data_IF_627099011007
#
_entry.id   IF_627099011007
#
_cell.length_a   1.000
_cell.length_b   1.000
_cell.length_c   1.000
_cell.angle_alpha   90.00
_cell.angle_beta   90.00
_cell.angle_gamma   90.00
#
_symmetry.space_group_name_H-M   'P 1'
#
loop_
_entity.id
_entity.type
_entity.pdbx_description
1 polymer ?
#
# COMPACT_ATOMS: atom_id res chain seq x y z
N UNK A 1 6.42 14.85 10.13
CA UNK A 1 7.59 15.37 9.30
C UNK A 1 8.12 16.32 10.37
N UNK A 2 8.23 17.22 11.33
CA UNK A 2 8.16 17.68 12.37
C UNK A 2 8.82 17.32 13.48
N UNK A 3 7.51 16.36 13.94
CA UNK A 3 7.92 15.25 15.09
C UNK A 3 8.74 14.86 14.83
N UNK A 4 9.06 14.29 13.79
CA UNK A 4 10.39 13.29 13.53
C UNK A 4 11.73 13.98 13.45
N UNK A 5 11.57 15.36 12.72
CA UNK A 5 12.95 15.91 13.09
C UNK A 5 13.25 16.01 14.46
N UNK A 6 12.16 16.85 15.06
CA UNK A 6 12.47 17.68 16.74
C UNK A 6 12.69 16.31 17.74
N UNK A 7 12.15 14.72 17.45
CA UNK A 7 12.52 13.88 17.88
C UNK A 7 14.02 13.45 17.84
N UNK A 8 14.54 13.94 16.80
CA UNK A 8 15.52 13.36 16.40
C UNK A 8 16.67 14.42 16.73
N UNK A 9 16.45 15.88 17.05
CA UNK A 9 17.20 16.94 17.35
C UNK A 9 17.83 17.29 16.11
N UNK A 10 17.60 17.32 14.44
CA UNK A 10 17.39 17.52 13.68
C UNK A 10 16.50 19.01 13.47
N UNK A 11 16.96 20.10 12.12
CA UNK A 11 16.22 21.44 12.00
C UNK A 11 15.51 20.77 10.53
N UNK A 12 16.14 20.14 9.91
CA UNK A 12 15.48 19.71 8.34
C UNK A 12 16.30 20.42 7.07
N UNK A 13 17.42 21.28 7.68
CA UNK A 13 17.91 22.39 6.96
C UNK A 13 19.38 21.86 6.79
N UNK A 14 20.04 20.78 7.82
CA UNK A 14 21.34 19.96 7.91
C UNK A 14 21.14 19.86 5.60
N UNK A 15 22.23 19.56 5.30
CA UNK A 15 23.02 19.51 4.03
C UNK A 15 23.51 18.14 4.04
N UNK A 16 22.47 16.73 3.31
CA UNK A 16 22.81 15.23 3.18
C UNK A 16 23.27 15.01 1.78
N UNK A 17 23.78 13.92 1.25
CA UNK A 17 23.92 13.37 0.36
C UNK A 17 23.04 12.09 -0.02
N UNK A 18 22.64 11.78 -1.12
CA UNK A 18 21.55 11.20 -1.48
C UNK A 18 22.24 10.55 -2.92
N UNK A 19 22.59 9.61 -2.66
CA UNK A 19 23.71 9.46 -4.69
C UNK A 19 24.33 10.58 -4.73
N UNK A 20 24.17 10.84 -5.87
CA UNK A 20 24.75 11.90 -6.79
C UNK A 20 24.32 13.45 -6.15
N UNK A 21 23.43 13.37 -4.94
CA UNK A 21 22.40 14.55 -5.01
C UNK A 21 22.66 15.28 -4.11
N UNK A 22 23.17 16.57 -3.54
CA UNK A 22 23.13 17.34 -2.13
C UNK A 22 21.93 17.94 -1.80
N UNK A 23 21.10 17.34 -1.18
CA UNK A 23 19.90 17.93 -0.79
C UNK A 23 19.40 18.51 0.92
N UNK A 24 18.68 19.50 1.00
CA UNK A 24 18.08 19.41 2.61
C UNK A 24 17.65 17.95 3.12
N UNK A 25 17.85 18.07 4.41
CA UNK A 25 17.27 16.76 5.66
C UNK A 25 15.99 16.48 4.94
N UNK A 26 15.22 17.60 4.90
CA UNK A 26 13.91 18.00 4.89
C UNK A 26 13.46 17.34 3.38
N UNK A 27 13.92 18.03 2.70
CA UNK A 27 13.84 17.56 0.93
C UNK A 27 13.70 15.61 0.78
N UNK A 28 15.21 15.55 1.62
CA UNK A 28 15.23 14.06 1.58
C UNK A 28 14.32 12.83 2.35
N UNK A 29 13.76 13.61 3.29
CA UNK A 29 12.49 13.29 3.60
C UNK A 29 11.43 12.99 3.23
N UNK A 30 11.19 14.12 2.36
CA UNK A 30 10.12 14.28 2.00
C UNK A 30 9.93 13.81 0.21
N UNK A 31 10.92 13.35 -0.24
CA UNK A 31 10.96 13.17 -1.50
C UNK A 31 11.45 11.25 -1.76
N UNK A 32 12.83 11.62 -1.15
CA UNK A 32 13.76 10.17 -1.22
C UNK A 32 13.44 8.92 0.02
N UNK A 33 13.59 9.33 0.78
CA UNK A 33 13.62 8.57 1.96
C UNK A 33 12.79 8.03 2.87
N UNK A 34 12.49 7.21 2.48
CA UNK A 34 11.71 6.00 3.62
C UNK A 34 11.66 6.51 5.29
N UNK A 35 10.36 7.32 6.22
CA UNK A 35 11.00 7.23 7.10
C UNK A 35 9.74 6.85 8.36
N UNK A 36 8.71 6.14 7.41
CA UNK A 36 7.29 6.05 8.15
C UNK A 36 7.19 4.32 8.25
N UNK A 37 8.40 3.45 8.04
CA UNK A 37 8.07 1.98 8.29
C UNK A 37 9.64 2.03 9.22
N UNK A 38 9.44 0.77 9.87
CA UNK A 38 10.34 0.54 10.79
C UNK A 38 10.79 -1.23 10.55
N UNK A 39 11.85 -1.57 10.50
CA UNK A 39 12.35 -2.60 10.16
C UNK A 39 13.49 -3.20 10.94
N UNK A 40 13.94 -4.78 10.83
CA UNK A 40 14.86 -5.20 11.93
C UNK A 40 16.21 -4.69 11.62
N UNK A 41 16.33 -4.30 10.04
CA UNK A 41 17.85 -3.61 10.15
C UNK A 41 17.92 -2.26 10.68
N UNK A 42 16.77 -1.29 10.35
CA UNK A 42 17.03 -0.12 11.22
C UNK A 42 17.18 -0.27 12.41
N UNK A 43 16.33 -1.28 13.26
CA UNK A 43 16.70 -1.27 14.78
C UNK A 43 18.04 -1.61 15.20
N UNK A 44 18.30 -2.67 14.43
CA UNK A 44 19.64 -3.50 14.54
C UNK A 44 21.04 -2.07 14.71
N UNK A 45 20.55 -1.08 13.39
CA UNK A 45 21.56 0.01 12.91
C UNK A 45 21.23 1.25 14.23
N UNK A 46 20.29 1.42 14.40
CA UNK A 46 19.90 2.38 15.42
C UNK A 46 20.60 1.94 16.98
N UNK A 47 20.68 0.71 17.47
CA UNK A 47 21.11 0.30 18.49
C UNK A 47 22.42 0.02 18.85
N UNK A 48 23.14 0.56 17.56
CA UNK A 48 24.64 0.78 17.44
C UNK A 48 24.74 2.06 18.16
N UNK A 49 23.70 2.94 18.19
CA UNK A 49 23.85 4.24 19.07
C UNK A 49 23.18 4.22 20.60
N UNK A 50 21.86 3.90 19.92
CA UNK A 50 20.67 3.69 21.29
C UNK A 50 21.43 2.58 22.65
N UNK A 51 22.51 1.40 22.10
CA UNK A 51 23.47 0.47 22.98
C UNK A 51 21.68 0.40 24.14
N UNK A 52 20.86 -0.14 23.92
CA UNK A 52 19.93 -0.54 24.06
C UNK A 52 20.27 -2.39 24.70
N UNK A 53 20.04 -2.43 25.95
CA UNK A 53 19.69 -4.03 26.11
C UNK A 53 18.67 -4.55 25.26
N UNK A 54 17.27 -3.71 25.90
CA UNK A 54 16.04 -3.96 25.37
C UNK A 54 16.17 -3.85 23.41
N UNK A 55 16.78 -3.20 22.98
CA UNK A 55 16.59 -3.63 21.47
C UNK A 55 17.58 -4.85 21.02
N UNK A 56 18.56 -4.78 21.96
CA UNK A 56 19.77 -6.07 22.07
C UNK A 56 18.61 -7.17 22.21
N UNK A 57 18.13 -7.50 23.23
CA UNK A 57 17.16 -8.69 23.54
C UNK A 57 16.18 -9.09 22.40
N UNK A 58 15.62 -7.77 22.12
CA UNK A 58 14.53 -8.27 21.05
C UNK A 58 14.87 -8.87 19.76
N UNK A 59 16.31 -8.60 19.26
CA UNK A 59 16.90 -8.63 18.27
C UNK A 59 17.26 -9.75 18.05
N UNK A 60 17.38 -10.72 19.47
CA UNK A 60 17.55 -12.22 19.73
C UNK A 60 16.77 -13.30 18.81
N UNK A 61 17.06 -14.09 17.83
CA UNK A 61 16.46 -15.14 17.09
C UNK A 61 15.32 -15.79 18.06
N UNK A 62 15.45 -16.05 19.27
CA UNK A 62 14.64 -16.68 20.20
C UNK A 62 13.35 -15.54 20.54
N UNK A 63 13.21 -14.61 20.43
CA UNK A 63 12.61 -13.43 20.55
C UNK A 63 11.82 -12.94 19.46
N UNK A 64 11.63 -13.91 18.58
CA UNK A 64 10.77 -13.71 16.73
C UNK A 64 9.34 -13.15 17.34
N UNK A 65 8.41 -13.53 17.90
CA UNK A 65 7.44 -12.78 18.32
C UNK A 65 6.95 -11.80 19.20
N UNK A 66 7.50 -11.72 19.99
CA UNK A 66 8.07 -10.32 21.14
C UNK A 66 8.42 -9.42 20.11
N UNK A 67 9.51 -9.70 18.89
CA UNK A 67 10.10 -8.45 18.04
C UNK A 67 8.92 -7.99 17.10
N UNK A 68 7.90 -8.81 16.62
CA UNK A 68 6.99 -8.42 15.69
C UNK A 68 5.84 -7.79 16.31
N UNK A 69 6.05 -8.17 17.65
CA UNK A 69 4.49 -7.56 18.39
C UNK A 69 5.14 -5.77 18.52
N UNK A 70 6.69 -5.99 19.32
CA UNK A 70 7.42 -4.77 19.01
C UNK A 70 6.98 -3.83 17.52
N UNK A 71 7.45 -4.38 16.47
CA UNK A 71 6.95 -3.53 15.41
C UNK A 71 5.58 -3.22 14.84
N UNK A 72 4.50 -3.69 15.81
CA UNK A 72 2.99 -3.84 15.02
C UNK A 72 2.80 -2.37 15.53
N UNK A 73 2.82 -1.51 14.59
CA UNK A 73 1.88 0.24 14.63
C UNK A 73 3.02 0.74 14.36
N UNK A 74 4.55 0.57 15.13
CA UNK A 74 5.48 1.46 14.98
C UNK A 74 6.14 2.17 13.80
N UNK A 75 6.76 3.13 13.59
CA UNK A 75 6.99 3.98 12.74
C UNK A 75 8.31 4.41 13.73
N UNK A 76 9.60 4.69 12.51
CA UNK A 76 10.66 4.96 12.98
C UNK A 76 10.53 6.36 13.94
N UNK A 77 10.00 7.17 13.69
CA UNK A 77 9.66 8.41 15.11
C UNK A 77 9.45 7.40 16.81
N UNK A 78 8.97 6.04 16.50
CA UNK A 78 8.60 5.39 18.10
C UNK A 78 10.00 5.59 18.25
N UNK A 79 11.08 4.98 17.77
CA UNK A 79 12.28 4.57 18.43
C UNK A 79 12.96 5.92 19.05
N UNK A 80 13.06 6.84 18.60
CA UNK A 80 13.59 8.58 19.03
C UNK A 80 12.70 8.69 20.40
N UNK A 81 11.32 8.62 20.57
CA UNK A 81 10.71 9.01 21.37
C UNK A 81 11.08 8.16 22.42
N UNK A 82 11.32 6.36 22.56
CA UNK A 82 11.21 5.42 23.55
C UNK A 82 12.57 5.58 23.57
N UNK A 83 13.40 6.06 22.94
CA UNK A 83 15.03 5.68 23.43
C UNK A 83 15.91 6.93 22.56
N UNK A 84 15.54 8.81 23.39
CA UNK A 84 16.16 9.51 23.18
C UNK A 84 17.71 9.89 22.66
N UNK A 85 18.05 10.12 21.39
CA UNK A 85 19.34 10.05 21.10
C UNK A 85 19.92 11.23 21.26
N UNK A 86 20.81 11.72 21.82
CA UNK A 86 21.22 13.69 21.49
C UNK A 86 22.75 13.16 20.93
N UNK A 87 22.73 14.09 19.99
CA UNK A 87 23.98 14.59 18.97
C UNK A 87 24.11 13.54 17.67
N UNK A 88 23.41 13.15 17.27
CA UNK A 88 22.91 12.33 16.06
C UNK A 88 23.53 13.16 15.02
N UNK A 89 24.03 12.94 14.11
CA UNK A 89 24.50 13.74 12.38
C UNK A 89 23.31 13.46 11.95
N UNK A 90 23.08 14.33 10.95
CA UNK A 90 21.97 14.30 9.74
C UNK A 90 22.59 12.78 9.08
N UNK A 91 24.02 13.09 8.59
CA UNK A 91 24.46 11.65 7.86
C UNK A 91 24.20 10.35 8.82
N UNK A 92 24.14 10.42 9.50
CA UNK A 92 24.07 9.08 10.48
C UNK A 92 22.44 8.88 10.30
N UNK A 93 21.70 9.79 10.41
CA UNK A 93 20.51 9.71 10.75
C UNK A 93 20.21 9.31 9.18
N UNK A 94 20.35 9.50 8.20
CA UNK A 94 20.15 9.36 6.95
C UNK A 94 20.40 8.00 6.55
N UNK A 95 21.81 7.50 7.44
CA UNK A 95 22.01 6.11 7.29
C UNK A 95 20.97 5.49 8.01
N UNK A 96 20.34 5.33 8.61
CA UNK A 96 19.14 4.50 8.98
C UNK A 96 17.95 4.34 7.78
N UNK A 97 17.87 5.38 7.17
CA UNK A 97 17.15 5.30 6.45
C UNK A 97 16.84 4.26 5.05
N UNK A 98 16.26 4.42 4.22
CA UNK A 98 16.33 3.66 3.36
C UNK A 98 15.00 4.09 1.87
N UNK A 99 16.21 4.46 0.68
CA UNK A 99 15.17 4.99 -0.29
C UNK A 99 13.70 5.02 -0.35
N UNK A 100 12.89 5.60 -0.77
CA UNK A 100 11.51 5.28 -0.68
C UNK A 100 11.52 4.71 -2.05
N UNK A 101 10.54 3.51 -1.86
CA UNK A 101 10.14 2.17 -2.45
C UNK A 101 8.91 2.74 -3.25
N UNK A 102 8.61 2.64 -4.99
CA UNK A 102 7.50 2.93 -5.23
C UNK A 102 6.36 2.75 -4.92
N UNK A 103 5.39 3.13 -5.36
CA UNK A 103 3.92 1.61 -4.63
C UNK A 103 3.39 1.40 -6.19
N UNK A 104 3.34 -0.12 -6.43
CA UNK A 104 2.12 -0.68 -7.24
C UNK A 104 1.06 -0.73 -7.08
N UNK A 105 -0.15 -0.64 -7.93
CA UNK A 105 -1.16 -0.51 -7.87
C UNK A 105 -1.79 -0.95 -9.34
N UNK A 106 -2.58 -2.04 -9.18
CA UNK A 106 -3.50 -2.50 -10.10
C UNK A 106 -4.16 -1.54 -11.18
N UNK A 107 -4.09 -2.23 -12.11
CA UNK A 107 -4.73 -0.79 -13.35
C UNK A 107 -6.43 -1.37 -13.05
N UNK A 108 -7.01 -0.63 -13.20
CA UNK A 108 -8.35 -0.63 -12.75
C UNK A 108 -9.38 -0.45 -14.29
N UNK A 109 -8.29 -0.32 -15.31
CA UNK A 109 -9.23 -0.09 -16.80
C UNK A 109 -8.56 -0.55 -18.23
N UNK A 110 -9.46 -1.16 -18.98
CA UNK A 110 -8.93 -1.37 -20.61
C UNK A 110 -8.68 -0.43 -20.96
N UNK A 111 -7.66 -0.78 -21.69
CA UNK A 111 -6.80 0.44 -22.74
C UNK A 111 -7.45 0.57 -23.65
N UNK A 112 -8.00 -0.63 -24.24
CA UNK A 112 -9.37 -0.70 -25.39
C UNK A 112 -10.46 -0.03 -25.29
N UNK A 113 -10.94 0.29 -23.82
CA UNK A 113 -12.20 0.55 -23.30
C UNK A 113 -11.86 2.12 -22.90
N UNK A 114 -10.85 3.01 -22.23
CA UNK A 114 -10.17 4.07 -21.73
C UNK A 114 -9.50 4.19 -22.81
N UNK A 115 -9.12 4.76 -23.62
CA UNK A 115 -7.82 4.81 -24.40
C UNK A 115 -6.97 6.46 -23.92
N UNK A 116 -5.70 6.35 -23.95
CA UNK A 116 -5.24 7.57 -22.90
C UNK A 116 -5.91 7.54 -21.21
N UNK A 117 -6.34 6.61 -20.72
CA UNK A 117 -6.31 6.85 -19.04
C UNK A 117 -6.08 5.80 -18.67
N UNK A 118 -5.82 5.59 -17.75
CA UNK A 118 -5.00 4.52 -16.74
C UNK A 118 -6.58 4.62 -15.27
N UNK A 119 -7.21 3.83 -14.86
CA UNK A 119 -7.95 3.90 -13.85
C UNK A 119 -7.22 2.53 -12.58
N UNK A 120 -7.39 3.67 -11.55
CA UNK A 120 -6.73 2.90 -10.55
C UNK A 120 -7.91 2.77 -8.51
N UNK A 121 -7.78 1.82 -8.38
CA UNK A 121 -8.93 1.70 -7.17
C UNK A 121 -7.37 1.38 -5.96
N UNK A 122 -7.56 2.59 -4.88
CA UNK A 122 -6.84 2.83 -4.71
C UNK A 122 -7.94 3.23 -2.69
N UNK A 123 -7.28 2.31 -1.99
CA UNK A 123 -8.03 2.65 -0.47
C UNK A 123 -7.26 3.22 0.07
N UNK A 124 -7.63 4.55 0.78
CA UNK A 124 -6.94 5.64 1.43
C UNK A 124 -6.80 5.01 2.84
N UNK A 125 -5.53 4.47 3.28
CA UNK A 125 -5.09 3.96 4.41
C UNK A 125 -4.85 5.32 5.18
N UNK A 126 -5.67 4.90 6.52
CA UNK A 126 -5.98 6.25 7.57
C UNK A 126 -5.72 5.05 8.69
N UNK A 127 -4.94 5.14 10.21
CA UNK A 127 -5.96 4.62 11.56
C UNK A 127 -4.89 5.56 12.70
N UNK A 128 -5.10 4.60 13.52
CA UNK A 128 -4.56 5.43 14.92
C UNK A 128 -4.00 4.42 15.62
N UNK A 129 -2.50 4.92 16.39
CA UNK A 129 -1.38 3.44 16.68
C UNK A 129 -0.58 4.14 17.20
N UNK A 130 -0.76 3.93 18.42
CA UNK A 130 0.60 4.30 19.46
C UNK A 130 0.40 5.79 19.84
N UNK A 131 -1.00 6.26 19.67
CA UNK A 131 -1.48 7.39 20.03
C UNK A 131 -1.27 8.67 18.98
N UNK A 132 -1.21 8.06 18.20
CA UNK A 132 -0.99 8.94 16.68
C UNK A 132 -1.16 8.67 15.67
N UNK A 133 -1.69 9.37 15.02
CA UNK A 133 -2.41 9.02 13.45
C UNK A 133 -1.35 8.78 12.69
N UNK A 134 -1.51 7.57 11.47
CA UNK A 134 -1.08 7.32 10.76
C UNK A 134 -1.84 7.27 9.55
N UNK A 135 -0.62 7.72 8.17
CA UNK A 135 -1.23 8.30 7.03
C UNK A 135 -0.46 7.05 6.06
N UNK A 136 -0.84 6.40 4.79
CA UNK A 136 -0.08 5.88 4.35
C UNK A 136 -0.02 7.15 3.17
N UNK A 137 1.54 6.67 2.87
CA UNK A 137 2.27 7.76 2.01
C UNK A 137 1.81 8.25 0.91
N UNK A 138 1.80 6.85 -0.02
CA UNK A 138 1.42 7.26 -1.52
C UNK A 138 0.02 7.46 -1.22
N UNK A 139 -1.15 6.29 -0.53
CA UNK A 139 -2.83 6.66 -0.84
C UNK A 139 -3.16 7.75 -0.49
N UNK A 140 -2.76 8.59 0.97
CA UNK A 140 -2.86 10.08 1.68
C UNK A 140 -2.35 10.79 0.56
N UNK A 141 -1.04 10.98 -0.35
CA UNK A 141 -0.98 11.91 -1.56
C UNK A 141 -1.94 11.91 -2.63
N UNK A 142 -2.12 10.77 -2.95
CA UNK A 142 -3.17 10.66 -3.92
C UNK A 142 -4.48 11.57 -3.81
N UNK A 143 -4.93 10.93 -2.29
CA UNK A 143 -6.45 11.71 -1.74
C UNK A 143 -6.63 13.10 -1.59
N UNK A 144 -5.28 13.62 -1.07
CA UNK A 144 -4.93 14.77 -0.83
C UNK A 144 -4.30 15.86 -1.18
N UNK A 145 -3.66 15.68 -1.91
CA UNK A 145 -2.14 16.06 -2.37
C UNK A 145 -2.19 16.02 -3.48
N UNK A 146 -2.36 15.32 -4.74
CA UNK A 146 -1.91 15.18 -5.89
C UNK A 146 -2.47 16.58 -6.86
N UNK A 147 -1.61 16.77 -7.34
CA UNK A 147 -1.71 17.70 -8.57
C UNK A 147 -2.19 17.74 -9.79
N UNK A 148 -1.16 18.11 -10.76
CA UNK A 148 -1.97 18.17 -12.13
C UNK A 148 -0.86 17.09 -12.57
N UNK A 149 -0.34 16.35 -12.04
CA UNK A 149 1.01 15.24 -13.01
C UNK A 149 1.43 14.38 -11.26
N UNK A 150 1.77 12.97 -11.90
CA UNK A 150 2.19 12.41 -10.54
C UNK A 150 3.39 11.54 -11.41
N UNK A 151 4.76 11.41 -11.28
CA UNK A 151 5.80 10.75 -11.09
C UNK A 151 5.13 9.07 -11.35
N UNK A 152 5.11 8.22 -12.35
CA UNK A 152 4.64 7.02 -12.84
C UNK A 152 5.63 6.58 -13.75
N UNK A 153 5.60 4.57 -13.55
CA UNK A 153 5.70 3.85 -14.65
C UNK A 153 4.93 2.27 -14.60
N UNK A 154 4.95 2.20 -15.69
CA UNK A 154 4.30 0.83 -16.17
C UNK A 154 5.05 -0.16 -15.76
N UNK A 155 5.01 -1.31 -14.48
CA UNK A 155 5.16 -2.06 -14.07
C UNK A 155 4.74 -4.10 -15.04
N UNK A 156 5.35 -3.97 -16.06
CA UNK A 156 4.42 -5.21 -16.67
C UNK A 156 4.42 -6.76 -15.83
N UNK A 157 3.44 -7.32 -15.93
CA UNK A 157 3.48 -8.06 -15.06
C UNK A 157 2.94 -9.63 -15.91
N UNK A 158 3.82 -10.79 -16.35
CA UNK A 158 3.58 -11.58 -17.59
C UNK A 158 2.65 -12.52 -17.70
N UNK A 159 2.69 -12.91 -16.33
CA UNK A 159 1.93 -13.99 -15.07
C UNK A 159 0.34 -14.02 -15.50
N UNK A 160 0.32 -12.79 -15.40
CA UNK A 160 -1.58 -12.24 -14.68
C UNK A 160 -2.12 -11.57 -16.20
N UNK A 161 -2.73 -12.06 -17.01
CA UNK A 161 -3.38 -12.04 -18.28
C UNK A 161 -4.79 -12.58 -18.18
N UNK A 162 -5.15 -12.02 -18.89
CA UNK A 162 -6.60 -12.86 -19.69
C UNK A 162 -6.06 -13.87 -20.85
N UNK A 163 -7.09 -14.56 -20.81
CA UNK A 163 -6.67 -16.22 -21.74
C UNK A 163 -6.95 -15.31 -23.20
N UNK A 164 -5.67 -15.59 -24.23
CA UNK A 164 -5.66 -15.12 -25.40
C UNK A 164 -7.29 -15.46 -26.31
N UNK A 165 -7.50 -16.50 -25.90
CA UNK A 165 -8.69 -17.16 -26.70
C UNK A 165 -9.53 -16.27 -25.53
N UNK A 166 -10.62 -15.48 -26.32
CA UNK A 166 -12.05 -14.92 -25.65
C UNK A 166 -12.86 -15.67 -24.97
N UNK A 167 -12.91 -17.22 -26.01
CA UNK A 167 -14.27 -18.25 -25.53
C UNK A 167 -13.68 -18.75 -24.35
N UNK A 168 -12.34 -18.85 -23.57
CA UNK A 168 -12.01 -19.49 -22.24
C UNK A 168 -12.73 -18.67 -21.22
N UNK A 169 -13.77 -19.65 -20.72
CA UNK A 169 -13.92 -19.01 -19.10
C UNK A 169 -12.91 -18.58 -18.37
N UNK A 170 -13.18 -18.18 -17.06
CA UNK A 170 -12.33 -16.94 -16.55
C UNK A 170 -13.48 -17.03 -14.73
N UNK A 171 -11.89 -17.61 -13.85
CA UNK A 171 -12.88 -17.32 -12.59
C UNK A 171 -12.01 -16.13 -12.16
N UNK A 172 -12.20 -14.73 -11.46
CA UNK A 172 -12.08 -13.99 -10.87
C UNK A 172 -12.11 -13.80 -9.62
N UNK A 173 -11.30 -13.78 -8.22
CA UNK A 173 -11.56 -13.67 -6.96
C UNK A 173 -10.92 -12.30 -6.77
N UNK A 174 -11.71 -11.17 -6.21
CA UNK A 174 -11.00 -9.90 -5.76
C UNK A 174 -11.30 -9.27 -4.75
N UNK A 175 -11.04 -9.32 -3.21
CA UNK A 175 -11.59 -8.91 -2.03
C UNK A 175 -10.70 -7.35 -2.03
N UNK A 176 -11.76 -6.44 -1.58
CA UNK A 176 -11.67 -4.91 -1.78
C UNK A 176 -11.07 -4.25 -2.64
N UNK A 177 -10.24 -4.10 -2.52
CA UNK A 177 -9.18 -3.33 -3.86
C UNK A 177 -8.58 -4.21 -4.64
N UNK A 178 -8.15 -5.74 -4.75
CA UNK A 178 -7.80 -6.48 -5.40
C UNK A 178 -8.84 -6.62 -6.06
N UNK A 179 -10.12 -6.17 -6.81
CA UNK A 179 -11.43 -6.23 -7.94
C UNK A 179 -10.66 -5.24 -8.81
N UNK A 180 -9.56 -4.45 -8.72
CA UNK A 180 -8.86 -3.73 -9.60
C UNK A 180 -8.72 -4.22 -11.03
N UNK A 181 -7.68 -5.22 -11.11
CA UNK A 181 -7.38 -5.97 -12.17
C UNK A 181 -8.77 -6.78 -13.37
N UNK A 182 -9.38 -7.35 -12.53
CA UNK A 182 -10.89 -7.62 -12.62
C UNK A 182 -11.56 -6.64 -13.34
N UNK A 183 -11.76 -5.97 -12.64
CA UNK A 183 -12.64 -4.43 -13.59
C UNK A 183 -11.93 -4.50 -14.97
N UNK A 184 -10.48 -4.25 -15.12
CA UNK A 184 -9.72 -4.16 -16.55
C UNK A 184 -10.32 -5.91 -17.20
N UNK A 185 -10.55 -6.67 -16.44
CA UNK A 185 -10.60 -7.72 -17.52
C UNK A 185 -11.63 -7.96 -18.07
N UNK A 186 -12.71 -7.56 -17.43
CA UNK A 186 -14.52 -7.76 -17.86
C UNK A 186 -14.36 -5.94 -19.14
N UNK A 187 -13.88 -5.06 -18.50
CA UNK A 187 -13.48 -4.10 -19.34
C UNK A 187 -13.11 -4.74 -21.21
N UNK A 188 -12.21 -4.90 -20.62
CA UNK A 188 -11.08 -5.93 -21.50
C UNK A 188 -12.16 -6.50 -22.96
N UNK A 189 -12.90 -7.64 -21.82
CA UNK A 189 -13.65 -8.94 -22.77
C UNK A 189 -14.52 -8.04 -23.57
N UNK A 190 -15.16 -7.86 -22.99
CA UNK A 190 -16.83 -6.41 -23.24
C UNK A 190 -16.45 -5.72 -24.64
N UNK A 191 -15.27 -5.37 -24.16
CA UNK A 191 -14.65 -4.38 -25.54
C UNK A 191 -14.58 -5.10 -27.07
N UNK A 192 -13.45 -6.48 -26.69
CA UNK A 192 -13.34 -6.89 -27.50
C UNK A 192 -14.04 -8.27 -27.99
N UNK A 193 -15.28 -7.79 -27.42
CA UNK A 193 -16.73 -9.13 -27.26
C UNK A 193 -16.58 -10.70 -27.33
N UNK A 194 -15.69 -10.94 -26.33
CA UNK A 194 -15.45 -12.15 -25.76
C UNK A 194 -16.61 -12.85 -25.36
N UNK A 195 -16.84 -14.39 -25.50
CA UNK A 195 -18.01 -15.02 -25.16
C UNK A 195 -18.26 -15.91 -24.32
N UNK A 196 -16.65 -16.25 -23.80
CA UNK A 196 -16.33 -17.00 -22.50
C UNK A 196 -17.03 -16.64 -21.38
N UNK A 197 -17.20 -17.48 -20.57
CA UNK A 197 -18.57 -16.93 -18.83
C UNK A 197 -17.18 -16.47 -18.24
N UNK A 198 -18.06 -15.49 -17.15
CA UNK A 198 -16.71 -14.58 -16.50
C UNK A 198 -17.72 -15.17 -15.17
N UNK A 199 -16.90 -15.32 -14.17
CA UNK A 199 -17.60 -15.67 -12.70
C UNK A 199 -16.29 -14.82 -11.46
N UNK A 200 -17.15 -13.69 -10.98
CA UNK A 200 -16.55 -12.91 -9.90
C UNK A 200 -17.04 -13.32 -8.43
N UNK A 201 -15.71 -13.70 -7.10
CA UNK A 201 -15.98 -13.36 -6.38
C UNK A 201 -15.70 -12.11 -5.47
N UNK A 202 -16.51 -11.08 -5.14
CA UNK A 202 -16.27 -9.87 -4.57
C UNK A 202 -16.29 -9.82 -3.07
N UNK A 203 -15.67 -9.27 -2.20
CA UNK A 203 -15.91 -9.49 -1.00
C UNK A 203 -15.44 -8.35 -0.19
N UNK A 204 -15.95 -7.36 0.77
CA UNK A 204 -15.73 -6.53 1.66
C UNK A 204 -16.02 -6.22 2.84
N UNK A 205 -16.01 -5.29 3.73
CA UNK A 205 -16.65 -5.11 4.98
C UNK A 205 -18.03 -5.21 4.94
N UNK A 206 -18.45 -4.12 4.29
CA UNK A 206 -20.17 -3.97 4.36
C UNK A 206 -20.49 -3.27 2.94
N UNK A 207 -21.80 -4.30 2.51
CA UNK A 207 -22.35 -3.99 1.12
C UNK A 207 -22.94 -2.22 0.94
N UNK A 208 -23.19 -1.70 1.89
CA UNK A 208 -23.84 -0.67 1.77
C UNK A 208 -22.45 0.65 1.69
N UNK A 209 -21.40 0.37 2.12
CA UNK A 209 -20.02 1.69 2.26
C UNK A 209 -19.10 1.07 1.25
N UNK A 210 -18.87 -0.53 1.21
CA UNK A 210 -17.64 -1.10 0.70
C UNK A 210 -17.84 -2.00 -0.75
N UNK A 211 -18.75 -1.37 -1.42
CA UNK A 211 -19.28 -2.00 -2.84
C UNK A 211 -19.06 -1.42 -4.28
N UNK A 212 -17.45 -1.98 -4.17
CA UNK A 212 -16.57 -1.43 -5.33
C UNK A 212 -17.53 -1.27 -6.51
N UNK A 213 -17.71 -0.49 -7.53
CA UNK A 213 -18.12 -0.57 -8.88
C UNK A 213 -19.66 -1.00 -8.86
N UNK A 214 -20.47 -1.74 -7.50
CA UNK A 214 -21.76 -2.21 -8.08
C UNK A 214 -22.09 -1.85 -8.80
N UNK A 215 -22.63 -0.84 -9.06
CA UNK A 215 -23.55 -0.43 -10.10
C UNK A 215 -23.04 -1.10 -11.61
N UNK A 216 -21.40 -1.28 -11.87
CA UNK A 216 -21.16 -1.48 -12.91
C UNK A 216 -21.33 -3.31 -13.10
N UNK A 217 -21.21 -3.75 -11.76
CA UNK A 217 -21.15 -5.28 -12.20
C UNK A 217 -22.85 -5.52 -12.17
N UNK A 218 -23.65 -4.95 -11.72
CA UNK A 218 -25.09 -5.23 -11.62
C UNK A 218 -25.38 -5.21 -13.92
N UNK A 219 -24.75 -3.88 -13.84
CA UNK A 219 -25.17 -3.84 -15.42
C UNK A 219 -24.65 -4.61 -16.25
N UNK A 220 -23.52 -5.43 -16.09
CA UNK A 220 -22.63 -6.17 -16.56
C UNK A 220 -23.09 -7.58 -16.67
N UNK A 221 -23.76 -8.05 -15.32
CA UNK A 221 -24.82 -8.84 -15.17
C UNK A 221 -25.87 -9.28 -15.82
N UNK A 222 -26.78 -7.86 -16.04
CA UNK A 222 -27.87 -7.95 -16.97
C UNK A 222 -27.49 -8.09 -18.23
N UNK A 223 -26.41 -7.53 -18.48
CA UNK A 223 -25.75 -7.74 -20.32
C UNK A 223 -25.64 -9.16 -20.34
N UNK A 224 -25.42 -10.00 -19.67
CA UNK A 224 -25.23 -11.27 -19.50
C UNK A 224 -23.55 -11.33 -19.79
N UNK A 225 -23.18 -10.40 -19.77
CA UNK A 225 -21.28 -10.37 -19.40
C UNK A 225 -20.97 -10.95 -18.37
N UNK A 226 -21.23 -11.08 -17.37
CA UNK A 226 -20.56 -11.22 -16.18
C UNK A 226 -21.77 -12.53 -15.68
N UNK A 227 -21.21 -14.40 -16.06
CA UNK A 227 -22.23 -14.97 -15.86
C UNK A 227 -22.81 -15.20 -14.29
N UNK A 228 -21.60 -15.13 -13.26
CA UNK A 228 -21.84 -15.43 -11.63
C UNK A 228 -21.49 -14.25 -11.27
N UNK A 229 -21.72 -13.87 -10.17
CA UNK A 229 -21.30 -12.85 -9.22
C UNK A 229 -21.42 -13.70 -7.59
N UNK A 230 -20.56 -13.63 -7.07
CA UNK A 230 -20.70 -14.03 -5.10
C UNK A 230 -20.25 -12.78 -4.86
N UNK A 231 -20.72 -12.49 -3.53
CA UNK A 231 -20.28 -11.48 -2.83
C UNK A 231 -20.72 -11.94 -1.51
N UNK A 232 -19.21 -11.77 -0.27
CA UNK A 232 -18.74 -12.25 0.62
C UNK A 232 -18.42 -10.74 1.34
N UNK A 233 -19.75 -10.03 2.48
CA UNK A 233 -19.74 -9.36 3.51
C UNK A 233 -18.99 -9.72 4.81
N UNK A 234 -18.39 -9.08 5.22
CA UNK A 234 -17.60 -9.98 6.63
C UNK A 234 -17.81 -8.71 7.82
N UNK A 235 -19.38 -7.57 7.87
CA UNK A 235 -19.34 -7.15 8.74
C UNK A 235 -21.09 -6.56 8.55
N UNK A 236 -21.60 -7.47 7.42
CA UNK A 236 -23.27 -7.17 7.41
C UNK A 236 -23.87 -8.08 8.53
N UNK A 237 -23.28 -9.32 8.69
CA UNK A 237 -23.92 -10.31 10.03
C UNK A 237 -22.70 -10.45 10.91
N UNK A 238 -23.56 -11.20 11.97
CA UNK A 238 -22.63 -11.88 13.18
C UNK A 238 -21.65 -12.50 12.99
N UNK A 239 -22.05 -13.23 11.87
CA UNK A 239 -20.73 -14.36 11.81
C UNK A 239 -19.88 -13.28 10.38
N UNK A 240 -18.61 -13.31 10.40
CA UNK A 240 -17.65 -12.70 9.40
C UNK A 240 -17.87 -14.33 8.09
N UNK A 241 -18.10 -13.53 6.82
CA UNK A 241 -18.32 -13.94 5.50
C UNK A 241 -17.13 -13.62 4.88
N UNK A 242 -16.28 -14.35 4.38
CA UNK A 242 -15.04 -14.17 3.56
C UNK A 242 -15.15 -14.88 1.94
N UNK A 243 -14.84 -14.34 0.56
CA UNK A 243 -14.55 -14.50 -0.43
C UNK A 243 -14.12 -16.43 -0.43
N UNK A 244 -13.37 -16.56 0.52
CA UNK A 244 -13.22 -18.29 0.37
C UNK A 244 -14.34 -18.95 1.44
N UNK A 245 -15.38 -18.59 2.25
CA UNK A 245 -16.40 -19.30 2.19
C UNK A 245 -17.56 -19.41 1.30
N UNK A 246 -17.41 -18.86 0.01
CA UNK A 246 -18.21 -19.05 -1.13
C UNK A 246 -17.74 -20.44 -2.18
#
# INVERSE_FOLDING_TARGET
MDDLLQAVGLTGEERVQIGEASLTLRDSLTFRLACTTLSKIQIKKFNEFAKSDKLTDLLLPANRDAFADYLWGRELIDLFIEFPQQGMSADDFVGLLRPMPPRLYSIASSIKAHEEQVHLTVAVVRYDTHGRKREGVCSSYLADRVGTSIPSYFHPNKNFKLPQDGNVPIIMVGPGTGIAPFRAFIEERRTVGSTGKNWLFFGDRSSKTDYLYGEEWEKYRSEGLLTELDLAWSRDQAEKEYVQHK
#
